data_IF_705070402682
#
_entry.id   IF_705070402682
#
_cell.length_a   1.000
_cell.length_b   1.000
_cell.length_c   1.000
_cell.angle_alpha   90.00
_cell.angle_beta   90.00
_cell.angle_gamma   90.00
#
_symmetry.space_group_name_H-M   'P 1'
#
loop_
_entity.id
_entity.type
_entity.pdbx_description
1 polymer ?
#
# COMPACT_ATOMS: atom_id res chain seq x y z
N UNK A 1 27.74 -8.12 -0.72
CA UNK A 1 26.31 -8.05 -1.22
C UNK A 1 25.33 -8.78 -0.40
N UNK A 2 25.17 -9.87 -0.03
CA UNK A 2 24.39 -10.83 0.96
C UNK A 2 23.90 -9.88 2.38
N UNK A 3 24.64 -9.13 3.09
CA UNK A 3 24.48 -8.81 4.12
C UNK A 3 24.00 -7.16 3.88
N UNK A 4 24.28 -6.86 2.66
CA UNK A 4 23.57 -5.46 2.87
C UNK A 4 21.87 -5.75 2.34
N UNK A 5 22.27 -6.56 1.28
CA UNK A 5 20.26 -7.50 1.17
C UNK A 5 19.62 -7.50 2.03
N UNK A 6 20.11 -8.37 2.93
CA UNK A 6 19.66 -8.64 3.76
C UNK A 6 19.33 -7.69 4.90
N UNK A 7 20.12 -6.29 5.30
CA UNK A 7 20.02 -5.61 6.13
C UNK A 7 18.83 -4.55 5.37
N UNK A 8 19.03 -4.48 4.32
CA UNK A 8 17.74 -3.21 3.42
C UNK A 8 16.56 -4.23 4.02
N UNK A 9 15.85 -5.48 3.44
CA UNK A 9 14.47 -6.30 3.48
C UNK A 9 14.38 -6.02 5.38
N UNK A 10 15.47 -6.64 6.17
CA UNK A 10 15.00 -6.34 7.69
C UNK A 10 14.38 -5.21 7.76
N UNK A 11 15.12 -4.11 7.31
CA UNK A 11 14.70 -2.43 7.91
C UNK A 11 13.24 -2.37 6.94
N UNK A 12 13.18 -2.75 5.95
CA UNK A 12 11.89 -2.59 5.00
C UNK A 12 10.75 -3.33 5.71
N UNK A 13 11.36 -4.52 6.59
CA UNK A 13 10.59 -5.60 7.19
C UNK A 13 9.94 -4.72 8.17
N UNK A 14 11.24 -3.89 9.16
CA UNK A 14 10.30 -3.62 10.42
C UNK A 14 9.56 -2.10 10.49
N UNK A 15 9.83 -1.30 9.20
CA UNK A 15 9.36 -0.06 8.88
C UNK A 15 8.03 -0.22 8.71
N UNK A 16 7.85 -1.26 7.39
CA UNK A 16 6.40 -1.43 7.39
C UNK A 16 5.18 -2.51 8.13
N UNK A 17 5.65 -2.90 9.58
CA UNK A 17 4.65 -3.71 10.48
C UNK A 17 4.97 -2.80 11.69
N UNK A 18 6.12 -2.41 11.46
CA UNK A 18 6.10 -1.71 13.77
C UNK A 18 5.72 -0.39 13.31
N UNK A 19 6.73 0.84 12.76
CA UNK A 19 6.61 1.82 12.92
C UNK A 19 7.11 2.92 11.78
N UNK A 20 6.63 3.80 11.31
CA UNK A 20 7.22 4.42 10.23
C UNK A 20 8.46 5.33 11.05
N UNK A 21 8.29 5.49 11.99
CA UNK A 21 9.89 5.89 12.63
C UNK A 21 11.00 5.30 12.93
N UNK A 22 10.64 4.03 12.38
CA UNK A 22 12.05 3.50 12.60
C UNK A 22 12.97 3.43 10.93
N UNK A 23 12.14 4.14 9.91
CA UNK A 23 13.13 4.60 8.69
C UNK A 23 14.23 5.23 9.52
N UNK A 24 13.74 6.09 10.45
CA UNK A 24 14.93 7.71 10.94
C UNK A 24 15.08 7.22 11.62
N UNK A 25 15.59 6.12 12.84
CA UNK A 25 16.15 5.31 13.49
C UNK A 25 17.51 4.41 12.60
N UNK A 26 16.64 3.61 11.76
CA UNK A 26 17.79 2.99 10.84
C UNK A 26 18.78 4.05 9.78
N UNK A 27 17.98 5.50 9.75
CA UNK A 27 19.21 6.41 9.02
C UNK A 27 20.01 7.01 10.31
N UNK A 28 19.52 7.00 11.40
CA UNK A 28 20.39 7.61 12.53
C UNK A 28 21.35 6.61 12.96
N UNK A 29 20.94 5.26 12.83
CA UNK A 29 21.51 4.36 13.02
C UNK A 29 22.96 4.13 12.29
N UNK A 30 22.66 4.17 11.28
CA UNK A 30 23.92 4.08 9.92
C UNK A 30 24.64 5.13 9.98
N UNK A 31 24.34 6.44 10.09
CA UNK A 31 25.27 7.78 9.91
C UNK A 31 26.10 7.77 11.56
N UNK A 32 26.22 6.90 12.47
CA UNK A 32 26.66 6.96 13.83
C UNK A 32 27.62 5.63 13.46
N UNK A 33 27.42 4.69 12.50
CA UNK A 33 28.23 3.69 12.40
C UNK A 33 29.12 4.24 11.20
N UNK A 34 28.65 5.07 10.74
CA UNK A 34 29.70 5.89 9.88
C UNK A 34 30.57 6.60 10.30
N UNK A 35 30.22 7.27 11.10
CA UNK A 35 31.14 8.27 12.18
C UNK A 35 32.10 7.25 13.01
N UNK A 36 31.41 6.18 13.48
CA UNK A 36 32.05 5.09 14.54
C UNK A 36 33.83 4.36 13.02
N UNK A 37 33.57 4.44 11.93
CA UNK A 37 34.14 3.86 10.81
C UNK A 37 35.07 4.68 10.80
N UNK A 38 34.55 6.08 10.26
CA UNK A 38 35.68 7.30 10.51
C UNK A 38 36.98 7.29 11.96
N UNK A 39 36.40 7.25 12.86
CA UNK A 39 36.90 7.43 14.33
C UNK A 39 37.90 6.23 14.72
N UNK A 40 37.04 5.18 14.33
CA UNK A 40 38.19 4.34 15.04
C UNK A 40 38.55 3.88 13.54
N UNK A 41 39.81 3.50 13.98
CA UNK A 41 41.05 2.54 13.15
C UNK A 41 40.63 1.46 12.67
N UNK A 42 40.31 0.22 14.14
CA UNK A 42 39.71 -1.22 13.88
C UNK A 42 38.29 -1.28 12.72
N UNK A 43 37.57 -0.15 12.67
CA UNK A 43 36.51 -0.72 11.70
C UNK A 43 36.73 0.01 10.23
N UNK A 44 37.69 1.31 10.32
CA UNK A 44 38.20 1.67 9.08
C UNK A 44 38.76 0.39 8.22
N UNK A 45 39.43 -0.61 8.67
CA UNK A 45 40.25 -1.46 8.64
C UNK A 45 39.23 -2.50 7.42
N UNK A 46 37.56 -2.81 8.01
CA UNK A 46 36.56 -3.84 7.38
C UNK A 46 35.98 -2.60 7.00
N UNK A 47 35.51 -3.19 5.82
CA UNK A 47 34.81 -2.67 4.28
C UNK A 47 32.64 -2.72 4.90
N UNK A 48 32.79 -3.91 5.56
CA UNK A 48 31.16 -4.73 6.29
C UNK A 48 30.65 -3.54 6.82
N UNK A 49 31.24 -2.90 7.74
CA UNK A 49 30.35 -1.48 8.44
C UNK A 49 30.02 -0.74 7.71
N UNK A 50 30.59 -0.21 6.41
CA UNK A 50 30.77 0.94 5.91
C UNK A 50 29.10 0.13 5.02
N UNK A 51 29.42 -1.07 4.37
CA UNK A 51 28.02 -1.42 3.48
C UNK A 51 26.72 -1.64 4.13
N UNK A 52 26.59 -2.15 5.54
CA UNK A 52 25.66 -1.97 7.16
C UNK A 52 25.32 -0.29 6.75
N UNK A 53 26.00 0.78 6.88
CA UNK A 53 25.70 1.80 7.27
C UNK A 53 25.07 2.12 6.03
N UNK A 54 25.13 2.25 4.89
CA UNK A 54 24.93 2.59 3.39
C UNK A 54 23.66 1.99 3.13
N UNK A 55 23.00 0.71 3.48
CA UNK A 55 22.44 -0.40 3.70
C UNK A 55 21.33 0.06 4.05
N UNK A 56 21.39 0.94 5.73
CA UNK A 56 20.79 1.63 6.66
C UNK A 56 20.09 2.81 5.87
N UNK A 57 21.13 3.55 5.56
CA UNK A 57 20.88 4.85 5.14
C UNK A 57 19.54 4.95 4.11
N UNK A 58 20.05 4.04 2.98
CA UNK A 58 19.18 4.10 1.65
C UNK A 58 18.31 3.46 1.90
N UNK A 59 18.07 2.60 2.70
CA UNK A 59 17.09 1.99 2.64
C UNK A 59 15.89 2.87 4.02
N UNK A 60 16.17 3.32 5.29
CA UNK A 60 15.78 4.08 5.97
C UNK A 60 14.97 5.46 4.67
N UNK A 61 16.24 6.04 4.11
CA UNK A 61 15.64 6.92 3.08
C UNK A 61 14.35 6.66 1.73
N UNK A 62 14.77 5.49 1.55
CA UNK A 62 13.98 5.19 0.29
C UNK A 62 12.46 5.13 0.80
N UNK A 63 12.67 4.44 2.14
CA UNK A 63 11.22 3.85 2.75
C UNK A 63 10.59 5.50 2.79
N UNK A 64 11.22 6.34 3.46
CA UNK A 64 10.23 7.58 3.68
C UNK A 64 10.07 8.46 2.56
N UNK A 65 10.37 8.29 1.15
CA UNK A 65 10.66 9.20 -0.11
C UNK A 65 9.56 8.22 -0.39
N UNK A 66 8.98 7.11 -0.61
CA UNK A 66 7.89 6.32 -0.59
C UNK A 66 7.02 6.56 -0.50
N UNK A 67 6.74 6.40 0.82
CA UNK A 67 5.82 6.74 2.40
C UNK A 67 5.52 7.70 1.65
N UNK A 68 6.40 9.24 1.86
CA UNK A 68 6.00 10.59 1.42
C UNK A 68 4.65 10.74 0.35
N UNK A 69 5.73 9.90 -1.02
CA UNK A 69 5.22 10.33 -2.23
C UNK A 69 3.39 9.45 -1.92
N UNK A 70 3.28 7.98 -1.52
CA UNK A 70 2.20 7.85 -1.28
C UNK A 70 1.36 8.26 -0.58
N UNK A 71 1.49 8.61 0.64
CA UNK A 71 0.89 9.77 1.75
C UNK A 71 0.21 10.86 1.22
N UNK A 72 1.54 11.76 0.41
CA UNK A 72 0.61 12.93 0.03
C UNK A 72 -0.04 12.94 -1.32
N UNK A 73 -0.24 11.56 -2.02
CA UNK A 73 -1.19 11.23 -2.97
C UNK A 73 -2.81 10.73 -2.65
N UNK A 74 -2.50 10.43 -1.48
CA UNK A 74 -3.59 9.84 -0.79
C UNK A 74 -4.48 11.25 0.06
N UNK A 75 -3.81 12.15 0.84
CA UNK A 75 -4.54 13.21 1.77
C UNK A 75 -4.88 14.22 0.53
N UNK A 76 -4.48 14.55 -0.85
CA UNK A 76 -5.16 15.09 -2.04
C UNK A 76 -6.44 15.03 -1.94
N UNK A 77 -6.91 13.67 -2.06
CA UNK A 77 -8.30 12.64 -2.15
C UNK A 77 -9.02 12.43 -1.12
N UNK A 78 -8.17 13.01 0.59
CA UNK A 78 -9.16 12.41 1.66
C UNK A 78 -10.44 13.98 1.49
N UNK A 79 -11.27 13.39 2.47
CA UNK A 79 -12.89 13.85 2.10
C UNK A 79 -13.15 14.59 0.84
N UNK A 80 -12.56 13.96 0.05
CA UNK A 80 -13.30 13.90 -1.16
C UNK A 80 -14.49 13.24 -1.60
N UNK A 81 -15.23 13.41 -2.48
CA UNK A 81 -16.23 12.53 -3.29
C UNK A 81 -16.00 12.89 -4.45
N UNK A 82 -15.48 12.14 -5.23
CA UNK A 82 -14.59 11.04 -6.49
C UNK A 82 -15.38 10.55 -7.43
N UNK A 83 -15.46 10.33 -8.38
CA UNK A 83 -15.63 9.41 -9.45
C UNK A 83 -14.55 8.63 -9.62
N UNK A 84 -14.56 7.03 -9.39
CA UNK A 84 -13.46 6.25 -9.84
C UNK A 84 -13.83 5.27 -10.98
N UNK A 85 -12.53 4.88 -11.69
CA UNK A 85 -12.63 3.51 -12.68
C UNK A 85 -11.38 3.36 -12.05
N UNK A 86 -12.05 1.85 -11.49
CA UNK A 86 -10.70 1.39 -10.96
C UNK A 86 -11.21 -0.57 -10.98
N UNK A 87 -10.16 -1.29 -11.34
CA UNK A 87 -9.86 -2.48 -11.56
C UNK A 87 -9.75 -3.15 -9.75
N UNK A 88 -11.16 -4.26 -9.86
CA UNK A 88 -11.26 -5.16 -8.90
C UNK A 88 -9.99 -6.30 -8.49
N UNK A 89 -9.42 -6.02 -7.54
CA UNK A 89 -8.34 -7.16 -7.67
C UNK A 89 -8.47 -8.18 -6.91
N UNK A 90 -9.61 -8.33 -5.71
CA UNK A 90 -9.93 -9.42 -5.38
C UNK A 90 -11.14 -10.15 -4.96
N UNK A 91 -11.72 -10.83 -5.05
CA UNK A 91 -13.28 -10.81 -4.43
C UNK A 91 -13.76 -10.23 -3.24
N UNK A 92 -14.67 -10.09 -3.00
CA UNK A 92 -15.51 -9.30 -1.96
C UNK A 92 -15.44 -9.65 -0.79
N UNK A 93 -14.67 -9.46 0.65
CA UNK A 93 -15.27 -9.85 1.92
C UNK A 93 -16.43 -9.16 2.73
N UNK A 94 -17.34 -10.08 2.92
CA UNK A 94 -18.65 -9.88 3.36
C UNK A 94 -18.41 -9.51 5.30
N UNK A 95 -18.24 -8.49 5.72
CA UNK A 95 -17.68 -8.64 7.23
C UNK A 95 -19.36 -8.70 8.16
N UNK A 96 -20.50 -9.06 7.90
CA UNK A 96 -21.91 -9.22 8.08
C UNK A 96 -22.51 -8.01 8.35
N UNK A 97 -22.16 -6.76 8.11
CA UNK A 97 -22.84 -5.80 7.32
C UNK A 97 -22.30 -4.79 6.11
N UNK A 98 -21.33 -5.05 5.73
CA UNK A 98 -20.62 -4.20 4.77
C UNK A 98 -20.21 -5.26 3.66
N UNK A 99 -20.01 -4.96 2.51
CA UNK A 99 -18.93 -5.89 1.43
C UNK A 99 -17.71 -4.48 1.31
N UNK A 100 -16.46 -5.39 1.31
CA UNK A 100 -15.15 -4.97 1.48
C UNK A 100 -14.80 -5.39 -0.24
N UNK A 101 -14.20 -4.30 -1.10
CA UNK A 101 -13.21 -4.67 -2.28
C UNK A 101 -11.96 -3.77 -2.15
N UNK A 102 -10.68 -4.79 -3.02
CA UNK A 102 -9.91 -4.28 -3.15
C UNK A 102 -9.47 -3.89 -4.26
N UNK A 103 -9.58 -2.67 -4.71
CA UNK A 103 -9.40 -1.90 -6.13
C UNK A 103 -8.21 -1.36 -6.34
N UNK A 104 -7.55 -1.47 -7.61
CA UNK A 104 -6.49 -0.43 -8.30
C UNK A 104 -7.49 0.15 -9.15
N UNK A 105 -7.39 2.09 -8.69
CA UNK A 105 -7.43 3.15 -9.43
C UNK A 105 -6.87 2.77 -10.35
N UNK A 106 -7.69 2.91 -11.68
CA UNK A 106 -7.01 3.69 -13.07
C UNK A 106 -7.34 5.55 -13.33
N UNK A 107 -8.61 6.07 -13.13
CA UNK A 107 -8.52 7.05 -12.52
C UNK A 107 -9.52 7.65 -11.62
N UNK A 108 -9.33 8.85 -11.08
CA UNK A 108 -9.99 9.43 -10.34
C UNK A 108 -10.50 10.81 -11.21
N UNK A 109 -11.66 11.29 -10.62
CA UNK A 109 -11.87 12.29 -11.46
C UNK A 109 -11.71 12.47 -13.28
N UNK A 110 -11.67 11.45 -13.95
CA UNK A 110 -11.78 11.78 -15.19
C UNK A 110 -9.52 11.87 -15.34
N UNK A 111 -8.56 12.19 -14.29
CA UNK A 111 -7.49 12.05 -14.45
C UNK A 111 -6.80 11.28 -13.86
N UNK A 112 -5.54 10.25 -14.60
CA UNK A 112 -5.24 9.03 -14.71
C UNK A 112 -4.18 9.07 -13.44
N UNK A 113 -5.02 8.18 -12.54
CA UNK A 113 -4.34 8.34 -10.74
C UNK A 113 -4.60 6.71 -10.63
N UNK A 114 -3.04 5.81 -10.18
CA UNK A 114 -2.73 4.95 -9.64
C UNK A 114 -2.72 4.38 -8.41
N UNK A 115 -3.50 3.88 -7.61
CA UNK A 115 -3.48 3.89 -6.56
C UNK A 115 -4.28 2.63 -5.95
N UNK A 116 -3.93 1.53 -4.59
CA UNK A 116 -5.02 1.09 -3.94
C UNK A 116 -6.11 1.43 -3.54
N UNK A 117 -7.05 0.99 -3.66
CA UNK A 117 -8.41 1.66 -2.68
C UNK A 117 -9.33 0.37 -1.85
N UNK A 118 -9.44 0.46 -0.46
CA UNK A 118 -10.48 -0.37 0.36
C UNK A 118 -11.11 0.39 -0.02
N UNK A 119 -12.49 -0.42 -0.69
CA UNK A 119 -13.56 0.27 -0.87
C UNK A 119 -14.92 -0.60 -0.02
N UNK A 120 -15.70 0.29 0.88
CA UNK A 120 -16.37 -0.50 1.66
C UNK A 120 -18.33 0.20 0.99
N UNK A 121 -18.62 -1.35 0.46
CA UNK A 121 -20.04 -0.83 0.11
C UNK A 121 -21.42 -1.59 0.68
N UNK A 122 -22.29 -0.65 0.85
CA UNK A 122 -24.19 -1.65 1.92
C UNK A 122 -24.50 -3.16 1.11
N UNK A 123 -24.19 -2.72 -0.63
CA UNK A 123 -24.92 -3.66 -1.40
C UNK A 123 -24.27 -4.31 -1.95
N UNK A 124 -24.20 -5.69 -1.95
CA UNK A 124 -23.16 -5.96 -3.34
C UNK A 124 -22.90 -5.43 -4.53
N UNK A 125 -21.80 -5.66 -5.14
CA UNK A 125 -21.52 -4.87 -6.84
C UNK A 125 -21.13 -6.72 -7.19
N UNK A 126 -21.64 -6.97 -7.94
CA UNK A 126 -21.10 -7.84 -9.30
C UNK A 126 -20.22 -7.89 -10.05
N UNK A 127 -19.58 -7.23 -9.33
CA UNK A 127 -17.80 -7.29 -10.03
C UNK A 127 -16.98 -8.78 -9.48
N UNK A 128 -16.59 -9.51 -10.41
CA UNK A 128 -15.47 -10.30 -9.91
C UNK A 128 -14.01 -9.73 -10.42
N UNK A 129 -13.11 -10.41 -9.38
CA UNK A 129 -12.00 -9.66 -9.98
C UNK A 129 -11.31 -9.73 -11.57
N UNK A 130 -10.57 -8.46 -11.60
CA UNK A 130 -10.07 -8.01 -12.88
C UNK A 130 -11.40 -7.66 -14.02
N UNK A 131 -12.45 -6.94 -13.23
CA UNK A 131 -13.74 -6.71 -13.95
C UNK A 131 -13.46 -4.72 -13.40
N UNK A 132 -13.87 -3.85 -14.51
CA UNK A 132 -12.86 -2.75 -14.22
C UNK A 132 -15.05 -2.15 -13.70
N UNK A 133 -14.73 -1.25 -12.51
CA UNK A 133 -15.97 -0.66 -12.05
C UNK A 133 -15.93 0.68 -12.35
N UNK A 134 -16.67 1.73 -12.57
CA UNK A 134 -16.84 3.08 -12.47
C UNK A 134 -17.98 3.45 -11.47
N UNK A 135 -17.67 4.14 -10.58
CA UNK A 135 -18.63 4.28 -9.24
C UNK A 135 -18.26 6.14 -8.67
N UNK A 136 -19.23 6.14 -8.24
CA UNK A 136 -18.80 7.58 -6.87
C UNK A 136 -18.54 7.25 -5.87
N UNK A 137 -17.35 7.25 -4.88
CA UNK A 137 -17.15 7.47 -3.75
C UNK A 137 -16.54 8.22 -3.06
N UNK A 138 -17.09 8.15 -1.68
CA UNK A 138 -16.54 9.30 -0.65
C UNK A 138 -14.85 8.71 -0.16
N UNK A 139 -14.28 9.63 -0.47
CA UNK A 139 -13.03 9.03 0.07
C UNK A 139 -12.21 9.18 1.20
N UNK A 140 -11.35 8.35 2.09
CA UNK A 140 -10.74 9.16 3.45
C UNK A 140 -9.29 8.74 3.81
N UNK A 141 -8.69 8.98 4.21
CA UNK A 141 -7.22 8.24 4.90
C UNK A 141 -7.62 7.44 5.66
N UNK A 142 -7.03 5.89 5.17
CA UNK A 142 -6.93 4.81 5.89
C UNK A 142 -6.14 5.20 7.67
N UNK A 143 -5.27 5.90 7.23
CA UNK A 143 -4.27 6.32 8.46
C UNK A 143 -5.12 6.66 9.72
N UNK A 144 -6.32 7.59 9.76
CA UNK A 144 -7.45 7.26 10.61
C UNK A 144 -7.98 6.56 11.40
N UNK A 145 -7.96 5.20 11.00
CA UNK A 145 -8.59 3.87 11.44
C UNK A 145 -7.12 3.53 12.29
N UNK A 146 -8.06 2.35 13.42
CA UNK A 146 -6.85 2.31 14.37
C UNK A 146 -5.43 1.33 13.86
N UNK A 147 -4.26 2.00 14.65
CA UNK A 147 -2.99 1.24 14.34
C UNK A 147 -2.82 0.56 13.65
N UNK A 148 -3.64 -0.52 14.15
CA UNK A 148 -3.28 -2.32 13.84
C UNK A 148 -3.99 -2.56 12.53
N UNK A 149 -4.77 -2.01 12.29
CA UNK A 149 -5.70 -1.60 10.89
C UNK A 149 -4.80 -0.76 9.51
N UNK A 150 -4.23 -0.11 10.20
CA UNK A 150 -3.44 1.17 9.29
C UNK A 150 -2.74 0.12 8.74
N UNK A 151 -1.68 -0.14 9.90
CA UNK A 151 -0.03 -0.88 9.43
C UNK A 151 -0.64 -2.25 8.75
N UNK A 152 -1.58 -3.02 8.98
CA UNK A 152 -2.29 -4.05 7.65
C UNK A 152 -2.17 -3.78 6.53
N UNK A 153 -3.17 -2.73 6.36
CA UNK A 153 -3.63 -2.05 5.02
C UNK A 153 -2.38 -1.55 4.21
N UNK A 154 -1.64 -0.90 5.28
CA UNK A 154 -0.27 -0.27 4.59
C UNK A 154 0.70 -1.64 3.93
N UNK A 155 0.40 -2.07 4.60
CA UNK A 155 1.69 -3.20 4.30
C UNK A 155 1.19 -4.19 3.15
N UNK A 156 0.00 -3.89 2.31
CA UNK A 156 -1.12 -4.60 0.87
C UNK A 156 -0.60 -2.99 0.28
N UNK A 157 -0.14 -2.32 1.01
CA UNK A 157 -0.11 -0.68 -0.52
C UNK A 157 -1.56 -0.11 -0.86
N UNK A 158 -2.71 0.02 0.25
CA UNK A 158 -3.63 0.37 0.78
C UNK A 158 -3.18 1.85 1.69
N UNK A 159 -3.70 2.97 1.13
CA UNK A 159 -3.61 4.10 1.54
C UNK A 159 -5.08 4.74 1.52
N UNK A 160 -5.73 4.60 0.72
CA UNK A 160 -7.07 5.09 0.91
C UNK A 160 -8.36 4.02 1.08
N UNK A 161 -9.18 4.70 1.64
CA UNK A 161 -10.31 4.44 2.13
C UNK A 161 -11.10 4.90 1.31
N UNK A 162 -12.85 3.99 0.96
CA UNK A 162 -13.41 4.39 0.09
C UNK A 162 -15.22 3.71 0.67
N UNK A 163 -16.15 4.96 0.47
CA UNK A 163 -17.01 4.23 0.82
C UNK A 163 -18.36 4.83 -0.23
N UNK A 164 -18.85 3.87 -1.05
CA UNK A 164 -20.12 4.28 -1.89
C UNK A 164 -21.32 4.89 -1.33
N UNK A 165 -20.77 6.30 -1.75
CA UNK A 165 -21.77 7.18 -1.07
C UNK A 165 -23.63 7.67 -1.47
N UNK A 166 -24.21 7.07 -2.77
CA UNK A 166 -24.99 7.39 -3.40
C UNK A 166 -25.60 6.62 -4.54
N UNK A 167 -25.79 5.20 -3.76
CA UNK A 167 -26.46 4.23 -5.10
C UNK A 167 -27.23 4.53 -6.02
N UNK A 168 -28.51 6.14 -5.74
CA UNK A 168 -29.64 6.62 -6.15
C UNK A 168 -29.19 7.21 -7.60
N UNK A 169 -28.08 8.11 -7.35
CA UNK A 169 -27.82 9.30 -7.88
C UNK A 169 -27.04 8.69 -9.10
N UNK A 170 -26.05 7.48 -8.80
CA UNK A 170 -25.01 7.55 -9.81
C UNK A 170 -24.65 5.97 -9.53
N UNK A 171 -25.29 5.34 -10.89
CA UNK A 171 -25.28 4.03 -11.26
C UNK A 171 -24.05 3.89 -11.29
N UNK A 172 -23.61 2.10 -10.61
CA UNK A 172 -22.18 1.79 -10.74
C UNK A 172 -22.23 0.80 -12.26
N UNK A 173 -21.00 1.37 -12.52
CA UNK A 173 -20.98 0.53 -14.34
C UNK A 173 -20.12 -0.13 -14.16
N UNK A 174 -20.68 -1.00 -14.72
CA UNK A 174 -19.41 -2.98 -14.42
C UNK A 174 -19.09 -2.99 -15.74
N UNK A 175 -18.23 -3.17 -16.15
CA UNK A 175 -17.30 -3.64 -17.92
C UNK A 175 -16.16 -5.00 -17.37
N UNK A 176 -17.62 -6.03 -17.86
CA UNK A 176 -16.41 -7.37 -17.33
C UNK A 176 -15.25 -7.55 -18.32
N UNK A 177 -14.67 -8.24 -17.86
CA UNK A 177 -13.31 -8.55 -18.39
C UNK A 177 -13.09 -9.74 -19.32
N UNK A 178 -13.46 -10.08 -20.58
CA UNK A 178 -13.61 -11.13 -21.10
C UNK A 178 -12.30 -12.21 -21.02
N UNK A 179 -10.72 -11.61 -21.48
CA UNK A 179 -9.58 -11.98 -21.10
C UNK A 179 -9.11 -11.92 -20.00
N UNK A 180 -9.64 -12.84 -18.87
CA UNK A 180 -9.47 -13.42 -17.41
C UNK A 180 -7.81 -13.52 -17.60
N UNK A 181 -6.53 -12.74 -16.86
CA UNK A 181 -5.10 -13.10 -17.12
C UNK A 181 -5.81 -14.61 -15.57
N UNK A 182 -4.04 -14.92 -15.59
CA UNK A 182 -4.33 -16.55 -15.38
C UNK A 182 -4.09 -16.34 -13.73
N UNK A 183 -3.84 -15.38 -12.99
CA UNK A 183 -4.11 -14.78 -12.14
C UNK A 183 -5.90 -14.85 -11.62
N UNK A 184 -6.60 -14.40 -11.77
CA UNK A 184 -7.92 -14.77 -11.94
C UNK A 184 -8.18 -16.28 -11.26
N UNK A 185 -7.72 -17.50 -12.18
CA UNK A 185 -7.97 -18.47 -12.06
C UNK A 185 -7.17 -19.54 -10.45
N UNK A 186 -5.88 -19.02 -10.26
CA UNK A 186 -5.35 -18.87 -9.05
C UNK A 186 -6.27 -18.02 -7.99
N UNK A 187 -6.49 -17.18 -7.62
CA UNK A 187 -7.85 -16.52 -6.90
C UNK A 187 -8.88 -17.87 -6.82
N UNK A 188 -9.70 -18.63 -7.86
CA UNK A 188 -10.33 -19.34 -7.71
C UNK A 188 -9.63 -20.41 -7.44
N UNK A 189 -8.89 -20.59 -7.44
CA UNK A 189 -8.61 -22.11 -6.70
C UNK A 189 -8.16 -21.82 -5.29
N UNK A 190 -7.85 -20.93 -4.97
CA UNK A 190 -7.35 -20.22 -3.60
C UNK A 190 -8.95 -20.20 -2.61
N UNK A 191 -9.73 -20.27 -3.32
CA UNK A 191 -11.03 -20.07 -2.65
C UNK A 191 -11.94 -21.51 -2.72
N UNK A 192 -11.28 -22.09 -3.16
CA UNK A 192 -12.02 -23.71 -2.99
C UNK A 192 -11.71 -24.57 -2.29
N UNK A 193 -10.27 -24.02 -1.85
CA UNK A 193 -9.46 -25.00 -0.30
C UNK A 193 -9.75 -24.23 0.80
N UNK A 194 -10.06 -22.95 0.75
CA UNK A 194 -10.43 -22.01 2.01
C UNK A 194 -11.75 -22.85 2.55
#
# INVERSE_FOLDING_TARGET
>A
MAIMGFSSLFILFVCTYFDDRFSLLAVGAGVIILLLTAFIRKFRERITPFFVAAALIFSGVSFEVLADYKLSDAERLTDHEAEITATVLDEPFFNGTRYYYELKTITVDGTDFETKLRLSAAKYIDAEPYDTVRLKVHLYDLGSEEKSVKLYYRSKGFFLGGYVSNYENFPIEITKNEDKPIGFYLLKIRKTVE
#
